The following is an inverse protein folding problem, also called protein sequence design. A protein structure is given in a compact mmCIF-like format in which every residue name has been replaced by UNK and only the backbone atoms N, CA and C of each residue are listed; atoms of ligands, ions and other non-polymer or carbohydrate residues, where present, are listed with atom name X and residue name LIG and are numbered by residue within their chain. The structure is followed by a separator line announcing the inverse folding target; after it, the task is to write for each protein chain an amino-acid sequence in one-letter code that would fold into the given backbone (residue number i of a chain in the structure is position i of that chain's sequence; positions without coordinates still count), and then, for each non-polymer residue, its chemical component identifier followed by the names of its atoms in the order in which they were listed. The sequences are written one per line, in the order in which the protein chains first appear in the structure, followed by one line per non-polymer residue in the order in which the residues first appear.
data_IF_893694593436
#
_entry.id   IF_893694593436
#
_cell.length_a   1.000
_cell.length_b   1.000
_cell.length_c   1.000
_cell.angle_alpha   90.00
_cell.angle_beta   90.00
_cell.angle_gamma   90.00
#
_symmetry.space_group_name_H-M   'P 1'
#
loop_
_entity.id
_entity.type
_entity.pdbx_description
1 polymer ?
#
# COMPACT_ATOMS: atom_id res chain seq x y z
N UNK A 1 -22.21 -33.19 -13.68
CA UNK A 1 -23.04 -32.14 -14.60
C UNK A 1 -22.01 -30.90 -14.53
N UNK A 2 -20.93 -30.63 -15.08
CA UNK A 2 -20.18 -29.30 -15.42
C UNK A 2 -21.28 -28.45 -16.36
N UNK A 3 -21.33 -27.66 -15.92
CA UNK A 3 -21.18 -26.21 -16.36
C UNK A 3 -20.33 -25.31 -16.83
N UNK A 4 -20.36 -25.08 -18.29
CA UNK A 4 -19.66 -24.42 -19.42
C UNK A 4 -20.08 -23.29 -19.57
N UNK A 5 -20.28 -22.21 -18.61
CA UNK A 5 -20.75 -21.09 -19.38
C UNK A 5 -19.88 -20.38 -20.51
N UNK A 6 -19.66 -20.81 -22.14
CA UNK A 6 -18.73 -19.77 -22.57
C UNK A 6 -19.37 -18.31 -22.85
N UNK A 7 -18.74 -17.35 -22.55
CA UNK A 7 -19.43 -15.95 -22.80
C UNK A 7 -18.19 -15.50 -23.52
N UNK A 8 -18.76 -15.25 -24.69
CA UNK A 8 -18.10 -14.27 -25.85
C UNK A 8 -18.36 -13.00 -25.52
N UNK A 9 -17.26 -12.35 -24.92
CA UNK A 9 -17.26 -10.54 -24.67
C UNK A 9 -17.20 -9.82 -25.98
N UNK A 10 -17.87 -9.20 -27.03
CA UNK A 10 -17.38 -8.46 -27.68
C UNK A 10 -16.87 -6.89 -27.41
N UNK A 11 -17.80 -6.76 -26.85
CA UNK A 11 -17.22 -5.50 -26.29
C UNK A 11 -15.97 -5.43 -25.26
N UNK A 12 -15.39 -6.46 -24.85
CA UNK A 12 -14.41 -6.48 -24.49
C UNK A 12 -12.93 -6.47 -25.53
N UNK A 13 -13.50 -7.51 -26.31
CA UNK A 13 -12.07 -7.56 -27.76
C UNK A 13 -12.38 -6.01 -28.33
N UNK A 14 -13.50 -5.46 -28.94
CA UNK A 14 -13.25 -4.33 -29.32
C UNK A 14 -12.63 -3.36 -28.56
N UNK A 15 -12.85 -3.11 -27.05
CA UNK A 15 -12.19 -2.13 -26.38
C UNK A 15 -10.58 -2.28 -26.81
N UNK A 16 -10.46 -3.69 -26.74
CA UNK A 16 -8.53 -4.13 -26.70
C UNK A 16 -8.26 -3.15 -28.00
N UNK A 17 -8.75 -3.56 -29.09
CA UNK A 17 -8.56 -3.29 -30.40
C UNK A 17 -7.94 -1.76 -30.06
N UNK A 18 -9.57 -1.02 -29.83
CA UNK A 18 -9.31 0.31 -29.89
C UNK A 18 -8.33 1.09 -29.07
N UNK A 19 -7.88 0.68 -27.89
CA UNK A 19 -6.74 0.52 -26.84
C UNK A 19 -5.37 0.32 -27.49
N UNK A 20 -5.33 -1.05 -28.57
CA UNK A 20 -3.85 -0.98 -28.97
C UNK A 20 -3.47 -0.04 -30.40
N UNK A 21 -4.71 0.12 -30.82
CA UNK A 21 -4.61 1.66 -32.12
C UNK A 21 -3.65 2.53 -30.94
N UNK A 22 -3.88 2.97 -29.79
CA UNK A 22 -4.09 4.00 -29.17
C UNK A 22 -3.46 4.09 -27.98
N UNK A 23 -2.17 3.91 -27.65
CA UNK A 23 -1.08 3.54 -26.83
C UNK A 23 -1.04 4.32 -25.74
N UNK A 24 -1.45 5.83 -26.02
CA UNK A 24 -1.68 7.24 -24.90
C UNK A 24 -3.15 6.52 -24.06
N UNK A 25 -4.04 6.27 -24.59
CA UNK A 25 -4.92 5.90 -23.85
C UNK A 25 -5.14 4.90 -22.93
N UNK A 26 -4.55 3.97 -23.57
CA UNK A 26 -3.90 2.30 -22.30
C UNK A 26 -2.96 3.31 -21.32
N UNK A 27 -2.11 3.90 -21.76
CA UNK A 27 -0.99 4.36 -20.75
C UNK A 27 -1.83 5.15 -19.55
N UNK A 28 -2.94 6.49 -19.95
CA UNK A 28 -3.46 7.32 -19.57
C UNK A 28 -4.71 6.49 -18.24
N UNK A 29 -4.98 5.42 -18.73
CA UNK A 29 -5.80 4.63 -18.11
C UNK A 29 -5.16 3.63 -17.22
N UNK A 30 -3.90 3.31 -17.48
CA UNK A 30 -2.98 2.62 -16.23
C UNK A 30 -2.56 3.84 -15.33
N UNK A 31 -2.40 4.25 -15.60
CA UNK A 31 -1.68 5.38 -15.03
C UNK A 31 -3.09 5.92 -13.76
N UNK A 32 -4.40 6.34 -14.00
CA UNK A 32 -5.49 6.35 -13.44
C UNK A 32 -6.17 5.19 -12.88
N UNK A 33 -5.72 3.82 -12.51
CA UNK A 33 -5.76 3.00 -11.83
C UNK A 33 -4.71 2.58 -10.82
N UNK A 34 -3.54 3.04 -11.57
CA UNK A 34 -2.37 2.63 -10.36
C UNK A 34 -2.80 3.77 -9.35
N UNK A 35 -2.64 4.82 -9.74
CA UNK A 35 -3.40 5.92 -8.94
C UNK A 35 -4.75 5.41 -7.94
N UNK A 36 -5.70 5.22 -8.32
CA UNK A 36 -6.95 4.89 -7.53
C UNK A 36 -6.53 3.44 -6.73
N UNK A 37 -5.61 2.15 -7.50
CA UNK A 37 -5.38 1.32 -6.63
C UNK A 37 -4.25 2.10 -5.53
N UNK A 38 -3.68 2.88 -5.57
CA UNK A 38 -2.39 2.92 -4.60
C UNK A 38 -3.04 4.14 -3.23
N UNK A 39 -4.28 5.10 -3.59
CA UNK A 39 -5.45 5.43 -2.54
C UNK A 39 -5.99 4.37 -2.07
N UNK A 40 -6.26 3.05 -2.67
CA UNK A 40 -7.01 1.98 -1.80
C UNK A 40 -6.39 1.43 -0.86
N UNK A 41 -5.38 0.95 -1.16
CA UNK A 41 -4.35 0.40 -0.87
C UNK A 41 -4.09 1.28 0.88
N UNK A 42 -3.50 2.83 0.62
CA UNK A 42 -3.69 3.61 1.85
C UNK A 42 -4.46 3.95 2.70
N UNK A 43 -5.67 3.75 2.15
CA UNK A 43 -7.27 3.95 3.15
C UNK A 43 -7.28 2.52 3.95
N UNK A 44 -6.94 1.58 3.59
CA UNK A 44 -7.05 0.29 4.05
C UNK A 44 -5.69 0.01 5.19
N UNK A 45 -4.88 0.63 4.37
CA UNK A 45 -3.76 0.36 5.86
C UNK A 45 -4.28 1.64 7.04
N UNK A 46 -4.54 3.27 6.57
CA UNK A 46 -5.70 4.06 7.47
C UNK A 46 -6.28 3.35 8.10
N UNK A 47 -7.46 2.33 7.93
CA UNK A 47 -8.51 2.08 8.57
C UNK A 47 -8.28 1.16 10.16
N UNK A 48 -6.36 0.25 9.40
CA UNK A 48 -6.29 -0.51 10.49
C UNK A 48 -6.47 -1.95 10.10
N UNK A 49 -7.90 -2.14 8.85
CA UNK A 49 -8.25 -3.01 8.80
C UNK A 49 -8.57 -3.48 7.47
N UNK A 50 -7.33 -3.89 6.50
CA UNK A 50 -7.26 -3.71 5.13
C UNK A 50 -8.69 -4.42 4.55
N UNK A 51 -9.32 -4.34 3.93
CA UNK A 51 -10.42 -5.63 3.33
C UNK A 51 -11.19 -5.94 4.25
N UNK A 52 -11.77 -4.98 5.40
CA UNK A 52 -12.58 -5.55 6.35
C UNK A 52 -11.99 -6.08 7.78
N UNK A 53 -10.31 -6.83 7.40
CA UNK A 53 -9.72 -7.72 7.92
C UNK A 53 -8.72 -7.02 9.27
N UNK A 54 -8.87 -6.73 10.69
CA UNK A 54 -7.78 -6.21 11.14
C UNK A 54 -6.85 -6.54 11.59
N UNK A 55 -6.10 -5.57 11.64
CA UNK A 55 -4.75 -5.87 11.54
C UNK A 55 -4.11 -6.12 13.58
N UNK A 56 -3.24 -7.43 13.44
CA UNK A 56 -3.12 -8.04 14.73
C UNK A 56 -2.46 -6.41 15.57
N UNK A 57 -3.42 -6.73 16.62
CA UNK A 57 -2.76 -5.30 17.58
C UNK A 57 -1.44 -5.42 18.26
N UNK A 58 -0.49 -3.87 18.68
CA UNK A 58 0.26 -4.03 19.23
C UNK A 58 0.89 -4.66 20.67
N UNK A 59 1.14 -5.69 20.92
CA UNK A 59 1.77 -6.07 22.05
C UNK A 59 1.94 -5.12 23.22
N UNK A 60 2.59 -4.16 22.87
CA UNK A 60 2.95 -3.21 24.02
C UNK A 60 2.07 -1.85 23.58
N UNK A 61 1.91 -1.16 24.85
CA UNK A 61 1.02 -0.20 24.77
C UNK A 61 1.59 1.18 24.28
N UNK A 62 0.90 2.14 23.87
CA UNK A 62 1.78 3.10 23.34
C UNK A 62 2.74 4.21 24.25
N UNK A 63 2.72 4.11 25.96
CA UNK A 63 3.71 4.47 26.81
C UNK A 63 4.58 3.84 27.47
N UNK A 64 4.45 2.43 27.01
CA UNK A 64 5.68 1.40 26.97
C UNK A 64 6.22 1.26 25.84
N UNK A 65 5.89 1.80 24.78
CA UNK A 65 6.87 1.72 23.61
C UNK A 65 7.36 2.66 23.40
N UNK A 66 7.20 4.29 23.97
CA UNK A 66 7.97 5.43 23.69
C UNK A 66 9.06 5.08 24.86
N UNK A 67 8.86 4.28 26.40
CA UNK A 67 9.93 4.19 27.02
C UNK A 67 11.09 3.37 26.58
N UNK A 68 10.28 2.08 25.97
CA UNK A 68 11.48 1.50 25.12
C UNK A 68 12.05 2.05 24.08
N UNK A 69 11.93 2.77 23.39
CA UNK A 69 12.07 3.24 22.34
C UNK A 69 13.14 4.56 22.90
N UNK A 70 13.12 5.30 23.91
CA UNK A 70 13.89 5.82 24.47
C UNK A 70 15.14 5.21 25.09
N UNK A 71 14.89 4.62 25.63
CA UNK A 71 15.90 3.32 26.21
C UNK A 71 16.77 2.79 25.42
N UNK A 72 16.39 2.59 24.19
CA UNK A 72 17.04 2.26 23.27
C UNK A 72 18.08 3.38 22.15
N UNK A 73 17.56 4.55 22.97
CA UNK A 73 18.27 5.73 22.14
C UNK A 73 17.30 6.26 21.07
N UNK A 74 16.52 5.77 20.61
CA UNK A 74 15.54 5.59 19.36
C UNK A 74 14.47 6.91 20.14
N UNK A 75 14.60 7.92 19.94
CA UNK A 75 13.70 9.00 20.04
C UNK A 75 12.57 9.43 18.95
N UNK A 76 11.53 9.05 18.76
CA UNK A 76 10.96 9.26 17.51
C UNK A 76 10.48 10.52 17.74
N UNK A 77 10.70 11.23 16.72
CA UNK A 77 10.24 12.73 16.12
C UNK A 77 8.83 12.68 16.12
N UNK A 78 8.04 12.08 15.64
CA UNK A 78 6.47 11.51 15.62
C UNK A 78 5.97 10.01 15.95
N UNK A 79 4.64 10.11 16.60
CA UNK A 79 4.45 9.18 16.94
C UNK A 79 2.81 8.14 15.50
N UNK A 80 3.76 7.50 15.06
CA UNK A 80 3.02 6.81 13.21
C UNK A 80 2.25 6.35 14.24
N UNK A 81 0.64 5.71 13.51
CA UNK A 81 -0.24 4.81 13.53
C UNK A 81 0.17 3.52 13.48
N UNK A 82 0.15 2.21 13.72
CA UNK A 82 0.34 1.16 13.03
C UNK A 82 0.37 0.79 11.55
N UNK A 83 1.35 0.78 11.18
CA UNK A 83 1.74 0.54 9.76
C UNK A 83 1.82 1.96 8.92
N UNK A 84 1.81 3.08 9.59
CA UNK A 84 1.47 4.32 9.23
C UNK A 84 2.72 4.61 8.35
N UNK A 85 4.20 4.60 8.43
CA UNK A 85 5.13 4.50 7.59
C UNK A 85 5.13 3.89 6.41
N UNK A 86 4.62 2.93 6.57
CA UNK A 86 4.85 1.67 5.28
C UNK A 86 3.51 2.44 4.76
N UNK A 87 2.51 2.85 5.39
CA UNK A 87 1.45 3.42 4.19
C UNK A 87 1.72 4.70 3.07
N UNK A 88 2.98 5.59 4.00
CA UNK A 88 3.46 6.61 3.24
C UNK A 88 4.48 5.90 2.30
N UNK A 89 5.06 5.05 2.03
CA UNK A 89 5.71 4.66 1.18
C UNK A 89 5.51 3.60 -0.05
N UNK A 90 3.79 3.99 0.64
CA UNK A 90 2.80 2.88 -0.42
C UNK A 90 3.12 4.24 -2.17
N UNK A 91 3.43 3.33 -2.99
CA UNK A 91 3.53 4.38 -4.21
C UNK A 91 3.16 3.47 -5.35
N UNK A 92 3.08 4.19 -6.56
CA UNK A 92 3.08 3.48 -8.09
C UNK A 92 4.26 4.04 -8.94
N UNK A 93 4.39 3.26 -9.98
CA UNK A 93 5.47 3.22 -10.43
C UNK A 93 4.96 3.05 -12.38
N UNK A 94 5.09 3.89 -12.67
CA UNK A 94 4.00 4.13 -14.09
C UNK A 94 4.81 4.63 -15.49
N UNK A 95 6.33 4.40 -15.33
CA UNK A 95 7.40 4.58 -16.61
C UNK A 95 7.21 3.64 -17.63
N UNK A 96 6.87 2.48 -17.35
CA UNK A 96 6.38 1.23 -18.31
C UNK A 96 4.92 1.51 -18.85
N UNK A 97 4.14 2.36 -18.15
CA UNK A 97 2.74 2.37 -18.61
C UNK A 97 2.05 2.14 -19.97
N UNK A 98 3.37 2.91 -21.05
CA UNK A 98 3.16 2.71 -22.57
C UNK A 98 3.36 0.86 -23.04
N UNK A 99 4.02 0.42 -22.10
CA UNK A 99 4.27 -0.77 -22.32
C UNK A 99 2.86 -1.74 -21.82
N UNK A 100 2.22 -1.11 -21.09
CA UNK A 100 1.13 -2.07 -20.63
C UNK A 100 1.70 -2.04 -18.90
N UNK A 101 2.41 -1.73 -18.45
CA UNK A 101 2.68 -2.16 -17.13
C UNK A 101 2.54 -1.21 -16.47
N UNK A 102 1.73 -1.34 -14.98
CA UNK A 102 2.37 -0.39 -13.96
C UNK A 102 2.19 -1.14 -12.97
N UNK A 103 2.76 -0.71 -11.82
CA UNK A 103 3.30 -1.33 -10.24
C UNK A 103 3.27 -0.58 -9.33
N UNK A 104 2.22 -1.05 -8.69
CA UNK A 104 1.71 -0.34 -6.64
C UNK A 104 1.78 -0.90 -5.84
N UNK A 105 2.83 -0.45 -4.96
CA UNK A 105 3.23 -1.20 -4.35
C UNK A 105 3.95 -0.18 -3.09
N UNK A 106 4.76 -1.02 -2.22
CA UNK A 106 6.02 -0.61 -1.46
C UNK A 106 7.62 -0.37 -2.79
N UNK A 107 7.26 0.69 -3.32
CA UNK A 107 8.67 0.54 -4.30
C UNK A 107 10.01 1.38 -4.16
N UNK A 108 10.13 1.29 -2.35
CA UNK A 108 11.74 1.82 -1.64
C UNK A 108 11.79 0.18 -1.35
N UNK A 109 13.96 -0.49 -1.65
CA UNK A 109 13.88 -1.16 -0.95
C UNK A 109 13.55 -1.80 0.34
N UNK A 110 13.93 -0.12 0.96
CA UNK A 110 13.52 -0.26 2.78
C UNK A 110 12.51 -0.40 2.73
N UNK A 111 11.42 -0.24 2.36
CA UNK A 111 9.88 -0.50 2.50
C UNK A 111 9.44 -1.99 2.13
N UNK A 112 9.75 -2.05 1.08
CA UNK A 112 9.53 -2.99 0.80
C UNK A 112 10.28 -4.52 1.80
N UNK A 113 11.44 -4.27 2.15
CA UNK A 113 11.99 -5.48 3.29
C UNK A 113 11.36 -5.64 4.20
N UNK A 114 10.98 -3.92 5.02
CA UNK A 114 10.13 -3.35 6.25
C UNK A 114 8.47 -4.68 6.01
N UNK A 115 8.30 -4.07 5.03
CA UNK A 115 6.70 -4.44 4.62
C UNK A 115 6.51 -6.03 4.68
N UNK A 116 7.53 -6.78 3.75
CA UNK A 116 7.14 -8.00 3.69
C UNK A 116 7.40 -8.72 4.98
N UNK A 117 8.36 -8.42 5.67
CA UNK A 117 8.54 -8.95 7.32
C UNK A 117 7.19 -8.61 7.98
N UNK A 118 6.34 -6.96 8.08
CA UNK A 118 5.24 -7.04 8.93
C UNK A 118 3.83 -7.80 7.97
N UNK A 119 3.84 -8.19 7.23
CA UNK A 119 2.87 -9.20 6.32
C UNK A 119 3.07 -10.95 6.65
N UNK A 120 4.21 -11.00 6.81
CA UNK A 120 4.57 -12.58 7.23
C UNK A 120 4.26 -12.53 8.82
N UNK A 121 4.83 -11.51 9.29
CA UNK A 121 5.45 -11.54 10.82
C UNK A 121 6.63 -12.18 11.21
N UNK A 122 7.45 -11.49 12.08
CA UNK A 122 8.60 -11.89 11.78
C UNK A 122 8.93 -11.95 14.09
N UNK A 123 10.27 -12.69 13.94
CA UNK A 123 10.67 -12.64 15.34
C UNK A 123 11.92 -11.95 15.61
N UNK A 124 12.02 -11.83 16.63
CA UNK A 124 13.53 -10.64 16.58
C UNK A 124 14.13 -11.40 18.46
N UNK A 125 15.28 -11.42 18.01
CA UNK A 125 16.60 -11.83 19.45
C UNK A 125 16.37 -10.75 20.22
N UNK A 126 16.58 -11.08 21.51
CA UNK A 126 16.29 -10.37 22.98
C UNK A 126 17.69 -9.95 22.97
N UNK A 127 18.98 -9.05 22.80
CA UNK A 127 20.06 -8.79 23.15
C UNK A 127 19.79 -8.54 24.68
N UNK A 128 20.72 -8.33 25.34
CA UNK A 128 21.12 -7.39 26.59
C UNK A 128 20.28 -6.49 26.51
N UNK A 129 20.96 -5.59 26.22
CA UNK A 129 20.73 -4.30 26.01
C UNK A 129 18.86 -3.82 25.21
N UNK A 130 18.45 -4.97 24.58
CA UNK A 130 17.13 -4.80 24.22
C UNK A 130 16.14 -5.29 26.19
N UNK A 131 16.94 -6.38 26.29
CA UNK A 131 16.21 -6.83 27.87
C UNK A 131 16.11 -6.04 28.54
N UNK A 132 16.93 -5.02 29.06
CA UNK A 132 17.29 -3.45 29.65
C UNK A 132 16.83 -2.47 29.84
N UNK A 133 16.41 -2.43 28.06
CA UNK A 133 15.20 -1.07 27.60
C UNK A 133 13.72 -1.88 28.25
N UNK A 134 13.64 -3.33 27.62
CA UNK A 134 11.90 -3.90 27.92
C UNK A 134 11.73 -3.44 29.60
N UNK A 135 12.70 -3.87 30.33
CA UNK A 135 12.76 -3.85 31.91
C UNK A 135 12.37 -1.96 32.37
N UNK A 136 13.50 -1.08 31.44
CA UNK A 136 13.13 -0.02 32.03
C UNK A 136 11.75 0.59 31.41
N UNK A 137 11.29 0.49 30.31
CA UNK A 137 9.86 0.08 30.03
C UNK A 137 8.72 -0.26 30.58
N UNK A 138 9.29 -1.34 32.04
CA UNK A 138 8.56 -1.51 33.37
C UNK A 138 7.97 -2.91 32.08
N UNK A 139 8.46 -3.62 31.43
CA UNK A 139 8.10 -5.24 31.02
C UNK A 139 8.89 -6.12 31.57
N UNK A 140 8.60 -6.70 32.32
CA UNK A 140 10.07 -7.85 32.65
C UNK A 140 9.59 -8.92 31.83
N UNK A 141 10.72 -9.26 31.25
CA UNK A 141 10.61 -10.65 30.45
C UNK A 141 10.79 -11.38 31.10
N UNK A 142 10.73 -13.11 30.48
CA UNK A 142 11.00 -14.11 31.98
C UNK A 142 11.90 -14.53 31.57
N UNK A 143 13.21 -15.55 32.14
CA UNK A 143 14.45 -15.35 32.05
C UNK A 143 14.72 -16.19 31.33
N UNK A 144 13.86 -17.02 30.21
CA UNK A 144 14.64 -17.99 29.25
C UNK A 144 13.57 -17.37 28.12
N UNK A 145 13.06 -16.44 28.01
CA UNK A 145 12.50 -15.44 26.77
C UNK A 145 14.04 -14.93 26.00
N UNK A 146 14.18 -15.41 24.64
CA UNK A 146 15.19 -15.29 23.75
C UNK A 146 14.56 -14.47 22.90
N UNK A 147 13.79 -14.75 22.10
CA UNK A 147 12.94 -13.72 21.24
C UNK A 147 11.40 -13.27 21.33
N UNK A 148 11.56 -12.13 20.66
CA UNK A 148 9.95 -11.50 20.53
C UNK A 148 9.57 -11.80 19.10
N UNK A 149 8.22 -11.87 19.57
CA UNK A 149 7.25 -12.29 17.70
C UNK A 149 6.24 -11.07 17.96
N UNK A 150 6.68 -10.94 16.54
CA UNK A 150 5.48 -9.62 15.83
C UNK A 150 4.50 -10.13 15.19
N UNK A 151 3.71 -10.25 15.50
CA UNK A 151 2.21 -11.02 14.67
C UNK A 151 2.38 -10.34 13.13
N UNK A 152 1.92 -11.27 12.35
CA UNK A 152 1.62 -10.62 10.92
C UNK A 152 0.45 -9.89 10.67
N UNK A 153 1.00 -8.98 9.53
CA UNK A 153 0.02 -7.67 9.18
C UNK A 153 -0.18 -7.86 7.87
N UNK A 154 -0.55 -8.66 7.13
CA UNK A 154 -1.07 -9.21 5.92
C UNK A 154 -1.47 -7.58 5.05
N UNK A 155 -1.20 -6.81 4.14
CA UNK A 155 -1.83 -5.88 3.58
C UNK A 155 -2.31 -6.18 2.34
N UNK A 156 -1.00 -6.49 1.72
CA UNK A 156 -1.23 -6.68 -0.18
C UNK A 156 -2.49 -7.96 -0.37
N UNK A 157 -1.86 -9.02 0.77
CA UNK A 157 -2.33 -9.89 -0.05
C UNK A 157 -4.46 -10.16 0.32
N UNK A 158 -4.45 -9.29 1.59
CA UNK A 158 -5.93 -9.26 1.48
C UNK A 158 -6.87 -8.42 0.59
N UNK A 159 -6.10 -7.37 0.22
CA UNK A 159 -6.00 -5.87 -0.56
C UNK A 159 -5.91 -6.38 -2.02
N UNK A 160 -5.64 -7.50 -2.41
CA UNK A 160 -5.35 -7.84 -3.94
C UNK A 160 -6.76 -7.52 -4.46
N UNK A 161 -8.08 -8.63 -3.99
CA UNK A 161 -9.42 -8.68 -4.81
C UNK A 161 -9.91 -7.44 -5.04
N UNK A 162 -9.57 -6.47 -4.15
CA UNK A 162 -10.44 -5.25 -3.95
C UNK A 162 -9.50 -4.43 -5.27
N UNK A 163 -8.32 -4.26 -5.20
CA UNK A 163 -7.42 -3.28 -5.81
C UNK A 163 -7.41 -3.91 -6.94
N UNK A 164 -7.86 -4.90 -7.78
CA UNK A 164 -7.36 -5.64 -8.98
C UNK A 164 -9.00 -5.38 -9.41
N UNK A 165 -10.24 -5.16 -9.05
CA UNK A 165 -11.44 -5.22 -9.25
C UNK A 165 -11.50 -3.40 -9.64
N UNK A 166 -10.55 -2.56 -8.81
CA UNK A 166 -10.71 -1.31 -8.72
C UNK A 166 -10.24 -0.26 -10.02
N UNK A 167 -9.01 -1.43 -10.03
CA UNK A 167 -7.93 -1.25 -11.27
C UNK A 167 -8.58 -1.37 -13.03
N UNK A 168 -9.41 -2.77 -12.57
CA UNK A 168 -10.51 -3.06 -13.76
C UNK A 168 -11.48 -1.93 -14.06
N UNK A 169 -12.01 -1.78 -13.49
CA UNK A 169 -13.21 -0.60 -13.30
C UNK A 169 -12.42 0.59 -14.16
N UNK A 170 -11.65 1.17 -13.44
CA UNK A 170 -11.10 2.83 -13.65
C UNK A 170 -10.43 2.46 -15.16
N UNK A 171 -9.44 0.87 -15.58
CA UNK A 171 -9.44 0.74 -17.00
C UNK A 171 -10.64 0.52 -18.09
N UNK A 172 -11.58 0.23 -17.64
CA UNK A 172 -12.86 0.28 -18.04
C UNK A 172 -13.10 1.84 -18.16
N UNK A 173 -13.81 2.14 -17.30
CA UNK A 173 -14.30 3.67 -17.79
C UNK A 173 -13.64 4.51 -18.39
N UNK A 174 -12.45 4.52 -18.29
CA UNK A 174 -11.07 5.12 -18.97
C UNK A 174 -11.40 5.22 -20.36
N UNK A 175 -11.32 3.93 -21.08
CA UNK A 175 -11.34 3.30 -22.18
C UNK A 175 -12.69 4.03 -22.78
N UNK A 176 -13.51 3.43 -22.46
CA UNK A 176 -15.04 4.07 -22.57
C UNK A 176 -15.06 5.61 -23.10
N UNK A 177 -14.84 5.99 -22.00
CA UNK A 177 -14.37 7.86 -21.68
C UNK A 177 -13.76 8.43 -23.38
N UNK A 178 -12.80 7.28 -23.27
CA UNK A 178 -12.08 8.12 -25.01
C UNK A 178 -12.78 7.05 -25.95
N UNK A 179 -13.09 6.36 -26.13
CA UNK A 179 -14.21 5.68 -27.18
C UNK A 179 -15.21 6.69 -27.30
N UNK A 180 -16.19 7.18 -26.38
CA UNK A 180 -17.36 8.33 -26.51
C UNK A 180 -16.69 9.48 -26.39
N UNK A 181 -15.35 9.68 -27.09
CA UNK A 181 -14.83 11.31 -26.99
C UNK A 181 -15.50 11.85 -25.58
N UNK A 182 -15.60 11.28 -24.61
CA UNK A 182 -15.79 12.22 -23.68
C UNK A 182 -14.42 12.62 -22.74
N UNK A 183 -13.54 13.04 -23.47
CA UNK A 183 -12.19 13.60 -22.70
C UNK A 183 -12.57 14.40 -21.57
N UNK A 184 -12.83 14.40 -20.25
CA UNK A 184 -12.92 14.74 -19.30
C UNK A 184 -11.20 16.09 -19.53
N UNK A 185 -11.57 16.93 -19.88
CA UNK A 185 -10.73 18.05 -19.98
C UNK A 185 -10.70 18.35 -18.45
N UNK A 186 -10.22 17.93 -17.50
CA UNK A 186 -9.44 18.38 -16.00
C UNK A 186 -8.67 19.41 -15.94
N UNK A 187 -9.03 20.55 -16.58
CA UNK A 187 -7.74 21.57 -16.64
C UNK A 187 -8.25 22.05 -15.24
N UNK A 188 -7.21 21.28 -14.23
CA UNK A 188 -7.01 21.86 -12.90
C UNK A 188 -5.72 22.69 -13.32
N UNK A 189 -5.96 23.71 -13.55
CA UNK A 189 -4.59 24.89 -13.34
C UNK A 189 -4.16 25.03 -12.39
N UNK A 190 -2.90 24.19 -12.19
CA UNK A 190 -1.94 24.44 -10.84
C UNK A 190 -1.42 25.36 -10.65
N UNK A 191 -1.55 26.76 -10.05
CA UNK A 191 -1.56 27.90 -10.06
C UNK A 191 -0.44 27.21 -8.60
N UNK A 192 0.80 27.08 -9.13
CA UNK A 192 1.54 26.79 -7.84
C UNK A 192 2.35 28.38 -7.71
N UNK A 193 1.93 29.23 -6.54
CA UNK A 193 2.12 30.14 -6.26
C UNK A 193 3.39 30.31 -5.17
N UNK A 194 5.20 30.72 -5.95
CA UNK A 194 5.89 30.79 -5.25
C UNK A 194 6.23 32.22 -4.56
N UNK A 195 6.19 31.91 -3.22
CA UNK A 195 6.78 33.33 -2.34
C UNK A 195 7.61 33.54 -2.37
N UNK A 196 8.61 34.32 -2.88
CA UNK A 196 9.72 34.81 -3.23
C UNK A 196 10.05 35.77 -2.03
N UNK A 197 10.83 34.91 -1.11
CA UNK A 197 11.53 35.59 0.24
C UNK A 197 12.47 36.71 -0.46
N UNK A 198 12.44 38.06 -0.16
CA UNK A 198 13.71 39.05 -0.42
C UNK A 198 14.16 39.30 1.07
#
# INVERSE_FOLDING_TARGET
MDLRIEYEDKASAFLLQAAQDNPKWIASALKSAAWKSQRVIKEGIKSGAPNGKPYAPRSLTPKQRRLLEAALGHIPKRTYPLMGRLRQAVGYDSRRAKDGIVTVGWLSKSAVLIGSKQQEGFQTPISDKTRRAFAAAGIILRKGTTMTNTAARPTFPVMLPKVQQVAADTVREKIISYVMGKTSRSTKTSTRTYKVYQ
#
